data_IF_936295138717
#
_entry.id   IF_936295138717
#
_cell.length_a   1.000
_cell.length_b   1.000
_cell.length_c   1.000
_cell.angle_alpha   90.00
_cell.angle_beta   90.00
_cell.angle_gamma   90.00
#
_symmetry.space_group_name_H-M   'P 1'
#
loop_
_entity.id
_entity.type
_entity.pdbx_description
1 polymer ?
#
# COMPACT_ATOMS: atom_id res chain seq x y z
N UNK A 1 89.02 -63.59 -3.62
CA UNK A 1 88.99 -64.82 -4.74
C UNK A 1 88.93 -63.73 -5.77
N UNK A 2 90.32 -63.81 -6.56
CA UNK A 2 90.24 -63.26 -7.75
C UNK A 2 89.94 -61.89 -8.57
N UNK A 3 90.63 -60.64 -7.38
CA UNK A 3 90.70 -59.40 -8.68
C UNK A 3 91.85 -59.51 -9.82
N UNK A 4 90.51 -59.53 -10.83
CA UNK A 4 91.61 -59.17 -12.14
C UNK A 4 91.60 -57.60 -11.77
N UNK A 5 93.04 -57.69 -11.56
CA UNK A 5 93.88 -56.89 -11.32
C UNK A 5 93.57 -55.62 -12.18
N UNK A 6 93.66 -54.10 -11.83
CA UNK A 6 93.40 -53.37 -12.46
C UNK A 6 93.97 -53.18 -14.13
N UNK A 7 95.38 -53.59 -13.72
CA UNK A 7 96.12 -54.12 -14.44
C UNK A 7 96.00 -55.15 -15.84
N UNK A 8 95.40 -56.52 -15.58
CA UNK A 8 94.71 -57.23 -16.54
C UNK A 8 94.06 -56.83 -16.95
N UNK A 9 92.68 -55.89 -16.75
CA UNK A 9 91.55 -55.69 -17.40
C UNK A 9 91.78 -54.08 -17.87
N UNK A 10 92.90 -53.47 -17.86
CA UNK A 10 93.82 -52.66 -18.52
C UNK A 10 94.65 -52.95 -19.58
N UNK A 11 95.26 -54.25 -19.45
CA UNK A 11 95.99 -55.16 -20.70
C UNK A 11 94.85 -55.84 -21.72
N UNK A 12 94.20 -55.97 -21.23
CA UNK A 12 92.70 -56.60 -22.08
C UNK A 12 92.07 -55.56 -23.12
N UNK A 13 91.78 -54.00 -22.65
CA UNK A 13 91.55 -53.00 -22.44
C UNK A 13 92.58 -52.64 -23.88
N UNK A 14 93.75 -52.42 -23.06
CA UNK A 14 94.91 -51.92 -24.37
C UNK A 14 95.18 -52.44 -25.53
N UNK A 15 94.90 -54.18 -25.35
CA UNK A 15 95.11 -55.32 -26.60
C UNK A 15 94.16 -54.55 -27.89
N UNK A 16 92.68 -54.38 -26.93
CA UNK A 16 91.36 -53.99 -27.95
C UNK A 16 91.56 -52.89 -28.70
N UNK A 17 91.97 -51.93 -27.63
CA UNK A 17 92.06 -50.93 -28.70
C UNK A 17 93.53 -50.82 -29.47
N UNK A 18 94.60 -51.51 -29.35
CA UNK A 18 95.89 -51.38 -30.28
C UNK A 18 94.80 -52.05 -31.74
N UNK A 19 94.03 -53.35 -31.13
CA UNK A 19 93.19 -53.73 -32.33
C UNK A 19 92.79 -53.03 -33.05
N UNK A 20 91.78 -52.63 -32.68
CA UNK A 20 90.60 -51.52 -33.09
C UNK A 20 91.80 -50.44 -33.73
N UNK A 21 92.79 -49.86 -33.54
CA UNK A 21 93.58 -48.96 -33.72
C UNK A 21 94.23 -49.29 -35.74
N UNK A 22 95.09 -50.74 -35.53
CA UNK A 22 95.45 -51.81 -36.32
C UNK A 22 94.47 -52.01 -37.74
N UNK A 23 92.73 -52.23 -37.08
CA UNK A 23 91.38 -52.64 -37.84
C UNK A 23 91.03 -51.17 -38.61
N UNK A 24 91.86 -50.13 -38.28
CA UNK A 24 91.09 -48.59 -38.61
C UNK A 24 92.04 -48.57 -39.81
N UNK A 25 93.53 -48.60 -39.41
CA UNK A 25 94.62 -48.48 -40.70
C UNK A 25 94.24 -49.50 -41.47
N UNK A 26 93.93 -50.52 -41.56
CA UNK A 26 93.84 -51.15 -42.45
C UNK A 26 92.54 -51.02 -43.26
N UNK A 27 91.59 -50.42 -42.85
CA UNK A 27 90.43 -50.80 -43.28
C UNK A 27 89.94 -48.59 -43.87
N UNK A 28 90.96 -47.98 -43.08
CA UNK A 28 91.63 -46.54 -44.32
C UNK A 28 92.44 -46.77 -45.27
N UNK A 29 92.89 -47.80 -46.02
CA UNK A 29 93.57 -47.93 -47.00
C UNK A 29 92.71 -48.67 -48.32
N UNK A 30 92.58 -47.20 -49.58
CA UNK A 30 91.84 -47.69 -50.69
C UNK A 30 92.66 -48.59 -51.61
N UNK A 31 92.74 -49.88 -51.55
CA UNK A 31 93.59 -50.32 -52.22
C UNK A 31 93.64 -50.20 -54.00
N UNK A 32 92.14 -49.59 -54.12
CA UNK A 32 91.55 -49.66 -55.36
C UNK A 32 92.10 -48.31 -55.99
N UNK A 33 92.29 -47.32 -55.19
CA UNK A 33 92.66 -45.91 -55.54
C UNK A 33 94.36 -45.51 -55.79
N UNK A 34 94.95 -46.79 -54.78
CA UNK A 34 96.33 -47.02 -54.93
C UNK A 34 96.86 -47.16 -56.89
N UNK A 35 97.48 -46.15 -57.32
CA UNK A 35 98.26 -46.33 -58.67
C UNK A 35 99.65 -46.03 -58.97
N UNK A 36 100.43 -46.49 -59.53
CA UNK A 36 102.20 -46.09 -59.43
C UNK A 36 102.21 -44.66 -60.16
N UNK A 37 101.12 -44.26 -60.27
CA UNK A 37 100.96 -42.18 -60.57
C UNK A 37 100.64 -41.83 -59.07
N UNK A 38 100.49 -42.06 -58.16
CA UNK A 38 100.54 -40.96 -56.98
C UNK A 38 101.65 -40.39 -56.97
N UNK A 39 101.90 -39.11 -56.78
CA UNK A 39 103.28 -38.10 -56.20
C UNK A 39 104.00 -39.23 -55.39
N UNK A 40 105.51 -39.11 -55.60
CA UNK A 40 106.39 -40.08 -54.25
C UNK A 40 105.88 -38.58 -52.87
N UNK A 41 105.73 -37.11 -53.30
CA UNK A 41 105.65 -36.35 -52.27
C UNK A 41 103.81 -36.97 -51.57
N UNK A 42 103.38 -37.67 -51.65
CA UNK A 42 102.47 -37.76 -51.21
C UNK A 42 102.48 -39.15 -50.18
N UNK A 43 103.32 -40.22 -50.78
CA UNK A 43 103.30 -42.01 -50.67
C UNK A 43 104.56 -42.13 -50.43
N UNK A 44 105.89 -42.10 -49.28
CA UNK A 44 107.12 -42.46 -49.61
C UNK A 44 106.53 -43.74 -50.68
N UNK A 45 108.22 -43.59 -51.54
CA UNK A 45 108.24 -44.88 -52.67
C UNK A 45 108.06 -46.29 -51.86
N UNK A 46 108.68 -46.63 -50.81
CA UNK A 46 108.83 -47.87 -50.04
C UNK A 46 107.47 -48.53 -49.68
N UNK A 47 107.01 -47.11 -49.28
CA UNK A 47 105.23 -47.56 -48.22
C UNK A 47 104.44 -47.79 -49.64
N UNK A 48 104.92 -46.61 -50.66
CA UNK A 48 104.01 -47.19 -51.97
C UNK A 48 104.13 -48.36 -53.32
N UNK A 49 105.84 -49.31 -52.83
CA UNK A 49 105.67 -50.54 -52.98
C UNK A 49 105.04 -51.24 -52.38
N UNK A 50 104.93 -51.36 -51.13
CA UNK A 50 104.27 -52.41 -49.94
C UNK A 50 103.20 -52.38 -50.35
N UNK A 51 102.51 -51.36 -50.60
CA UNK A 51 101.06 -51.46 -51.15
C UNK A 51 100.45 -51.42 -52.76
N UNK A 52 101.04 -51.50 -53.56
CA UNK A 52 100.90 -52.04 -54.60
C UNK A 52 101.31 -53.85 -54.54
N UNK A 53 102.68 -54.54 -53.72
CA UNK A 53 102.75 -55.76 -54.09
C UNK A 53 101.21 -56.17 -52.65
N UNK A 54 100.84 -55.40 -52.18
CA UNK A 54 99.56 -55.79 -51.15
C UNK A 54 98.38 -56.32 -52.04
N UNK A 55 98.01 -55.41 -52.86
CA UNK A 55 96.85 -55.08 -53.98
C UNK A 55 97.03 -56.49 -54.84
N UNK A 56 98.58 -56.89 -55.40
CA UNK A 56 98.60 -57.51 -56.64
C UNK A 56 98.46 -58.56 -55.71
N UNK A 57 98.76 -59.15 -54.27
CA UNK A 57 98.79 -60.42 -53.09
C UNK A 57 97.28 -60.61 -53.07
N UNK A 58 96.36 -59.31 -53.01
CA UNK A 58 94.98 -59.44 -53.10
C UNK A 58 94.45 -59.82 -54.03
N UNK A 59 94.46 -59.35 -55.52
CA UNK A 59 94.20 -59.48 -57.01
C UNK A 59 94.21 -61.14 -57.04
N UNK A 60 95.44 -61.55 -56.55
CA UNK A 60 95.76 -62.93 -56.79
C UNK A 60 95.00 -63.89 -55.86
N UNK A 61 94.95 -63.43 -54.58
CA UNK A 61 93.83 -63.90 -53.99
C UNK A 61 92.45 -64.27 -54.17
N UNK A 62 92.09 -63.50 -54.53
CA UNK A 62 90.75 -63.16 -55.40
C UNK A 62 90.67 -63.97 -56.60
N UNK A 63 91.47 -64.12 -57.54
CA UNK A 63 91.72 -65.01 -59.00
C UNK A 63 91.62 -66.19 -58.28
N UNK A 64 92.74 -66.82 -57.43
CA UNK A 64 92.65 -68.07 -56.75
C UNK A 64 91.44 -68.40 -55.92
N UNK A 65 90.31 -67.59 -55.44
CA UNK A 65 89.03 -67.84 -54.65
C UNK A 65 88.20 -68.45 -55.99
N UNK A 66 87.59 -67.60 -57.29
CA UNK A 66 87.77 -67.62 -58.25
C UNK A 66 87.67 -68.88 -59.13
N UNK A 67 88.77 -69.01 -59.15
CA UNK A 67 89.52 -70.25 -59.79
C UNK A 67 89.01 -71.68 -59.04
N UNK A 68 89.55 -71.21 -57.47
CA UNK A 68 88.67 -72.43 -56.53
C UNK A 68 87.39 -72.92 -56.91
N UNK A 69 86.35 -71.65 -57.17
CA UNK A 69 84.69 -72.02 -57.89
C UNK A 69 84.65 -72.77 -58.92
N UNK A 70 85.34 -72.67 -60.05
CA UNK A 70 85.41 -72.99 -61.05
C UNK A 70 85.77 -74.44 -61.56
N UNK A 71 86.72 -74.95 -60.13
CA UNK A 71 87.15 -76.40 -60.46
C UNK A 71 85.99 -77.11 -60.57
N UNK A 72 85.11 -78.09 -61.82
CA UNK A 72 84.21 -78.89 -61.32
C UNK A 72 84.87 -80.00 -61.11
N UNK A 73 84.36 -80.77 -59.97
CA UNK A 73 84.29 -82.13 -59.23
C UNK A 73 85.52 -83.33 -59.97
N UNK A 74 85.53 -83.37 -61.16
CA UNK A 74 85.83 -84.67 -61.84
C UNK A 74 87.00 -84.00 -62.64
N UNK A 75 87.60 -82.97 -62.70
CA UNK A 75 88.72 -82.80 -62.61
C UNK A 75 90.11 -82.58 -61.06
N UNK A 76 90.61 -83.73 -61.38
CA UNK A 76 91.77 -84.25 -60.22
C UNK A 76 92.14 -83.08 -58.87
N UNK A 77 91.43 -83.99 -57.81
CA UNK A 77 91.52 -83.48 -56.38
C UNK A 77 93.10 -82.76 -55.99
N UNK A 78 93.77 -83.16 -56.41
CA UNK A 78 94.96 -82.92 -56.61
C UNK A 78 95.17 -81.09 -56.94
N UNK A 79 94.36 -81.21 -58.12
CA UNK A 79 94.47 -79.41 -58.22
C UNK A 79 93.75 -78.22 -57.04
N UNK A 80 92.67 -79.30 -56.30
CA UNK A 80 92.10 -78.56 -55.40
C UNK A 80 92.88 -78.30 -54.23
N UNK A 81 93.64 -79.49 -54.04
CA UNK A 81 94.87 -79.02 -52.92
C UNK A 81 95.77 -78.29 -53.02
N UNK A 82 96.40 -77.92 -54.75
CA UNK A 82 97.49 -77.59 -54.81
C UNK A 82 96.70 -75.84 -55.01
N UNK A 83 95.13 -75.78 -55.03
CA UNK A 83 95.04 -74.12 -55.43
C UNK A 83 94.44 -73.52 -53.49
N UNK A 84 94.40 -74.49 -53.03
CA UNK A 84 94.00 -74.45 -51.24
C UNK A 84 95.39 -74.42 -50.93
N UNK A 85 96.65 -74.93 -51.49
CA UNK A 85 97.63 -74.58 -50.41
C UNK A 85 98.43 -73.26 -51.03
N UNK A 86 98.31 -72.79 -52.21
CA UNK A 86 98.65 -71.37 -52.75
C UNK A 86 97.72 -70.46 -52.18
N UNK A 87 96.24 -70.67 -51.80
CA UNK A 87 95.08 -69.96 -51.58
C UNK A 87 95.92 -69.76 -49.77
N UNK A 88 96.06 -70.33 -49.26
CA UNK A 88 97.29 -70.57 -47.62
C UNK A 88 98.29 -69.94 -47.93
N UNK A 89 99.39 -69.82 -48.70
CA UNK A 89 100.29 -69.68 -48.55
C UNK A 89 99.96 -67.90 -49.33
N UNK A 90 99.16 -67.58 -50.05
CA UNK A 90 98.65 -66.47 -50.77
C UNK A 90 98.20 -65.60 -49.52
N UNK A 91 97.25 -66.26 -48.41
CA UNK A 91 97.05 -65.89 -47.24
C UNK A 91 97.72 -65.55 -46.42
N UNK A 92 98.95 -66.26 -46.10
CA UNK A 92 100.04 -65.80 -45.28
C UNK A 92 100.87 -64.24 -45.82
N UNK A 93 101.24 -64.51 -47.11
CA UNK A 93 101.85 -63.36 -47.74
C UNK A 93 100.74 -62.21 -47.44
N UNK A 94 99.48 -62.56 -47.86
CA UNK A 94 98.77 -61.07 -47.50
C UNK A 94 99.06 -60.74 -46.09
N UNK A 95 98.98 -61.38 -44.75
CA UNK A 95 98.96 -61.55 -43.21
C UNK A 95 100.29 -60.84 -42.86
N UNK A 96 101.70 -61.45 -43.58
CA UNK A 96 102.96 -60.68 -43.41
C UNK A 96 102.86 -59.17 -44.31
N UNK A 97 102.56 -59.14 -45.11
CA UNK A 97 102.17 -57.90 -45.51
C UNK A 97 101.42 -56.62 -45.23
N UNK A 98 100.42 -57.44 -44.82
CA UNK A 98 99.27 -56.33 -43.59
C UNK A 98 100.41 -55.93 -42.51
N UNK A 99 100.80 -57.10 -41.71
CA UNK A 99 101.38 -56.45 -40.49
C UNK A 99 102.65 -55.53 -41.25
N UNK A 100 103.13 -55.67 -42.25
CA UNK A 100 104.20 -54.75 -42.69
C UNK A 100 104.03 -53.47 -43.41
N UNK A 101 102.48 -53.27 -44.03
CA UNK A 101 101.91 -51.81 -43.97
C UNK A 101 101.19 -51.34 -43.06
N UNK A 102 101.10 -51.81 -41.53
CA UNK A 102 100.38 -51.55 -40.17
C UNK A 102 101.33 -50.65 -40.02
N UNK A 103 102.89 -51.73 -39.63
CA UNK A 103 103.87 -50.98 -38.76
C UNK A 103 104.81 -49.64 -39.78
N UNK A 104 104.34 -50.38 -41.39
CA UNK A 104 105.37 -48.73 -41.60
C UNK A 104 104.28 -47.22 -41.82
N UNK A 105 102.76 -47.95 -41.66
CA UNK A 105 101.43 -46.68 -41.61
C UNK A 105 101.82 -45.82 -40.37
N UNK A 106 101.80 -47.08 -39.18
CA UNK A 106 101.54 -46.06 -37.76
C UNK A 106 103.82 -45.63 -37.86
N UNK A 107 104.48 -45.84 -38.02
CA UNK A 107 106.16 -45.41 -38.06
C UNK A 107 105.56 -44.11 -39.07
N UNK A 108 104.86 -43.66 -39.64
CA UNK A 108 104.66 -42.50 -40.71
C UNK A 108 103.13 -42.09 -40.86
N UNK A 109 102.49 -41.30 -39.50
CA UNK A 109 100.94 -41.19 -39.39
C UNK A 109 100.94 -39.56 -40.55
N UNK A 110 101.97 -39.48 -41.15
CA UNK A 110 101.53 -37.93 -42.37
C UNK A 110 101.00 -38.77 -43.17
N UNK A 111 101.55 -39.98 -44.03
CA UNK A 111 100.99 -40.88 -45.02
C UNK A 111 99.84 -41.15 -44.83
N UNK A 112 99.33 -41.52 -43.57
CA UNK A 112 98.59 -42.33 -42.94
C UNK A 112 97.19 -41.57 -43.00
N UNK A 113 97.24 -40.10 -42.60
CA UNK A 113 96.65 -38.93 -42.49
C UNK A 113 96.25 -38.81 -44.24
N UNK A 114 97.67 -38.51 -45.13
CA UNK A 114 97.29 -38.69 -46.81
C UNK A 114 96.18 -39.23 -47.45
N UNK A 115 96.58 -41.22 -46.55
CA UNK A 115 95.73 -42.09 -47.30
C UNK A 115 94.35 -42.21 -47.20
N UNK A 116 94.27 -41.49 -45.78
CA UNK A 116 92.80 -41.84 -45.43
C UNK A 116 91.74 -40.05 -46.25
N UNK A 117 92.16 -39.54 -47.13
CA UNK A 117 91.72 -38.49 -47.89
C UNK A 117 91.59 -38.59 -49.17
N UNK A 118 91.99 -39.94 -49.41
CA UNK A 118 92.06 -40.35 -50.62
C UNK A 118 90.87 -41.00 -50.94
N UNK A 119 90.04 -41.92 -49.71
CA UNK A 119 89.00 -42.15 -50.14
C UNK A 119 88.09 -42.33 -48.93
N UNK A 120 86.66 -42.73 -49.03
CA UNK A 120 85.65 -42.44 -47.91
C UNK A 120 85.48 -44.26 -47.37
N UNK A 121 85.60 -44.48 -46.27
CA UNK A 121 85.30 -45.64 -45.96
C UNK A 121 83.93 -46.15 -46.34
N UNK A 122 83.55 -47.61 -46.98
CA UNK A 122 82.55 -47.99 -47.02
C UNK A 122 81.60 -48.41 -45.41
N UNK A 123 80.40 -48.24 -45.67
CA UNK A 123 79.56 -48.32 -44.79
C UNK A 123 79.27 -49.51 -43.48
N UNK A 124 80.22 -50.61 -44.90
CA UNK A 124 80.38 -51.94 -44.00
C UNK A 124 81.64 -51.79 -42.89
N UNK A 125 82.53 -51.01 -43.45
CA UNK A 125 83.63 -50.92 -42.94
C UNK A 125 83.25 -50.16 -41.67
N UNK A 126 82.69 -48.89 -41.85
CA UNK A 126 82.38 -47.79 -40.03
C UNK A 126 81.41 -48.43 -39.65
N UNK A 127 80.09 -49.54 -39.77
CA UNK A 127 79.97 -50.84 -39.08
C UNK A 127 80.78 -51.33 -38.52
N UNK A 128 81.81 -51.62 -38.66
CA UNK A 128 82.87 -52.93 -38.40
C UNK A 128 83.76 -52.19 -37.21
N UNK A 129 83.87 -50.93 -37.65
CA UNK A 129 84.76 -49.91 -36.30
C UNK A 129 83.98 -49.64 -35.08
N UNK A 130 82.48 -49.46 -35.28
CA UNK A 130 81.52 -48.84 -34.80
C UNK A 130 81.30 -49.96 -33.63
N UNK A 131 80.84 -51.76 -34.03
CA UNK A 131 80.96 -52.63 -33.72
C UNK A 131 82.39 -53.29 -32.61
N UNK A 132 83.63 -52.54 -32.94
CA UNK A 132 84.58 -52.52 -32.30
C UNK A 132 85.01 -51.54 -31.14
N UNK A 133 83.60 -50.17 -31.19
CA UNK A 133 84.26 -49.30 -29.98
C UNK A 133 82.99 -49.94 -29.12
N UNK A 134 82.02 -50.63 -29.82
CA UNK A 134 80.75 -51.02 -28.46
C UNK A 134 81.41 -51.93 -27.68
N UNK A 135 82.46 -53.47 -28.48
CA UNK A 135 83.31 -54.24 -27.68
C UNK A 135 84.30 -53.73 -26.80
N UNK A 136 84.72 -52.41 -26.72
CA UNK A 136 85.79 -51.65 -26.02
C UNK A 136 84.89 -51.19 -25.19
N UNK A 137 83.63 -50.81 -24.95
CA UNK A 137 83.04 -50.08 -24.17
C UNK A 137 82.03 -51.00 -23.48
N UNK A 138 81.76 -52.22 -23.67
CA UNK A 138 80.83 -53.04 -22.87
C UNK A 138 82.10 -53.85 -22.23
N UNK A 139 83.69 -54.05 -22.68
CA UNK A 139 84.87 -54.86 -21.96
C UNK A 139 84.97 -53.89 -20.91
N UNK A 140 85.44 -52.76 -21.36
CA UNK A 140 85.69 -51.67 -20.17
C UNK A 140 84.61 -51.66 -18.93
N UNK A 141 83.28 -51.78 -19.61
CA UNK A 141 82.33 -51.37 -18.18
C UNK A 141 82.19 -52.82 -17.50
N UNK A 142 81.99 -54.00 -18.30
CA UNK A 142 82.29 -55.11 -17.65
C UNK A 142 83.59 -55.88 -16.64
N UNK A 143 84.84 -55.37 -17.31
CA UNK A 143 85.78 -55.14 -16.43
C UNK A 143 86.12 -54.60 -15.38
N UNK A 144 85.84 -53.62 -14.94
CA UNK A 144 85.77 -52.17 -14.23
C UNK A 144 84.60 -52.60 -13.15
N UNK A 145 83.65 -52.87 -13.56
CA UNK A 145 82.45 -53.24 -12.85
C UNK A 145 82.64 -54.46 -11.57
N UNK A 146 83.11 -54.46 -10.20
CA UNK A 146 83.09 -55.51 -9.36
C UNK A 146 81.62 -55.82 -9.13
N UNK A 147 81.57 -57.26 -8.70
CA UNK A 147 80.06 -57.35 -8.52
C UNK A 147 79.76 -57.31 -6.94
N UNK A 148 79.89 -56.64 -6.61
CA UNK A 148 79.51 -55.81 -5.47
C UNK A 148 78.77 -54.64 -5.70
N UNK A 149 79.93 -53.55 -6.39
CA UNK A 149 79.07 -52.59 -7.18
C UNK A 149 77.13 -53.08 -8.15
N UNK A 150 77.50 -54.12 -8.87
CA UNK A 150 76.32 -55.05 -9.23
C UNK A 150 75.40 -55.04 -8.33
N UNK A 151 75.60 -55.98 -7.40
CA UNK A 151 74.88 -56.23 -6.49
C UNK A 151 74.22 -54.83 -5.37
N UNK A 152 74.88 -53.93 -5.21
CA UNK A 152 74.22 -52.47 -4.82
C UNK A 152 73.55 -51.78 -6.09
N UNK A 153 73.84 -52.14 -7.05
CA UNK A 153 72.63 -51.40 -7.92
C UNK A 153 71.63 -52.41 -8.12
N UNK A 154 71.19 -53.56 -8.18
CA UNK A 154 70.36 -54.56 -8.06
C UNK A 154 69.58 -54.20 -6.77
N UNK A 155 69.67 -54.27 -5.62
CA UNK A 155 68.89 -53.58 -4.48
C UNK A 155 68.47 -52.18 -4.69
N UNK A 156 68.90 -50.88 -4.89
CA UNK A 156 68.82 -50.12 -5.44
C UNK A 156 67.74 -49.85 -6.20
N UNK A 157 67.68 -51.00 -7.31
CA UNK A 157 66.70 -50.62 -8.30
C UNK A 157 65.42 -51.90 -7.77
N UNK A 158 65.26 -52.87 -7.19
CA UNK A 158 64.44 -53.65 -5.95
C UNK A 158 63.96 -52.41 -5.01
N UNK A 159 64.76 -51.50 -4.35
CA UNK A 159 63.73 -50.58 -3.68
C UNK A 159 63.11 -49.24 -4.57
N UNK A 160 63.35 -49.15 -5.54
CA UNK A 160 62.83 -47.84 -6.36
C UNK A 160 61.81 -49.18 -6.80
N UNK A 161 61.68 -50.28 -6.96
CA UNK A 161 60.72 -50.68 -7.72
C UNK A 161 59.18 -50.90 -6.42
N UNK A 162 59.88 -51.06 -5.21
CA UNK A 162 59.18 -51.49 -4.40
C UNK A 162 58.05 -50.40 -4.18
N UNK A 163 58.94 -48.75 -4.17
CA UNK A 163 58.32 -47.68 -3.98
C UNK A 163 57.39 -47.11 -4.89
N UNK A 164 57.94 -47.17 -6.11
CA UNK A 164 56.95 -47.23 -7.09
C UNK A 164 55.54 -48.11 -7.19
N UNK A 165 55.69 -49.04 -6.99
CA UNK A 165 54.87 -49.90 -6.58
C UNK A 165 53.61 -49.55 -5.55
N UNK A 166 54.42 -48.50 -4.50
CA UNK A 166 53.81 -48.32 -3.48
C UNK A 166 52.94 -46.95 -4.01
N UNK A 167 53.50 -46.27 -4.22
CA UNK A 167 53.08 -44.56 -5.13
C UNK A 167 52.10 -45.29 -6.00
N UNK A 168 52.42 -46.15 -6.99
CA UNK A 168 50.90 -46.47 -7.26
C UNK A 168 49.51 -47.02 -7.32
N UNK A 169 50.01 -48.16 -6.58
CA UNK A 169 48.58 -48.14 -5.41
C UNK A 169 48.12 -47.51 -4.01
N UNK A 170 48.78 -45.93 -3.66
CA UNK A 170 48.72 -44.64 -2.73
C UNK A 170 47.46 -44.14 -4.12
N UNK A 171 48.37 -43.86 -5.35
CA UNK A 171 47.59 -43.28 -6.46
C UNK A 171 45.97 -43.63 -6.44
N UNK A 172 46.29 -44.85 -7.06
CA UNK A 172 44.87 -45.58 -7.30
C UNK A 172 44.17 -45.44 -6.06
N UNK A 173 43.94 -45.66 -4.72
CA UNK A 173 43.56 -45.58 -3.90
C UNK A 173 43.30 -44.38 -3.00
N UNK A 174 44.00 -42.77 -3.70
CA UNK A 174 43.65 -41.35 -3.49
C UNK A 174 41.96 -41.02 -4.83
N UNK A 175 42.97 -41.78 -6.12
CA UNK A 175 42.00 -41.21 -7.22
C UNK A 175 40.59 -41.91 -6.87
N UNK A 176 40.58 -43.24 -5.94
CA UNK A 176 38.87 -43.81 -5.97
C UNK A 176 38.43 -43.22 -5.19
N UNK A 177 39.29 -42.91 -4.07
CA UNK A 177 38.58 -41.89 -2.83
C UNK A 177 38.17 -40.20 -3.61
N UNK A 178 39.05 -39.73 -4.59
CA UNK A 178 37.95 -38.57 -4.89
C UNK A 178 37.08 -38.61 -5.99
N UNK A 179 37.17 -39.55 -6.98
CA UNK A 179 36.03 -40.14 -7.90
C UNK A 179 34.47 -40.48 -6.94
N UNK A 180 34.94 -40.90 -5.47
CA UNK A 180 33.77 -41.26 -4.44
C UNK A 180 32.96 -39.63 -3.87
N UNK A 181 34.08 -39.01 -3.64
CA UNK A 181 33.72 -37.47 -3.23
C UNK A 181 33.23 -36.68 -3.84
N UNK A 182 33.97 -36.68 -5.17
CA UNK A 182 32.88 -35.93 -6.31
C UNK A 182 31.85 -36.38 -6.75
N UNK A 183 31.21 -37.67 -6.70
CA UNK A 183 30.02 -38.05 -6.59
C UNK A 183 29.27 -37.99 -5.40
N UNK A 184 29.47 -37.85 -4.71
CA UNK A 184 29.03 -37.61 -3.13
C UNK A 184 28.60 -36.42 -3.46
N UNK A 185 29.15 -35.35 -3.52
CA UNK A 185 29.00 -33.77 -3.62
C UNK A 185 28.44 -33.51 -4.79
N UNK A 186 28.34 -34.30 -5.73
CA UNK A 186 27.32 -33.64 -7.55
C UNK A 186 26.17 -34.14 -6.51
N UNK A 187 25.82 -35.71 -6.14
CA UNK A 187 24.78 -35.58 -5.74
C UNK A 187 24.09 -34.30 -4.48
N UNK A 188 24.92 -34.08 -3.58
CA UNK A 188 24.51 -33.20 -2.77
C UNK A 188 23.91 -32.06 -3.14
N UNK A 189 25.24 -31.37 -4.67
CA UNK A 189 24.77 -30.40 -5.26
C UNK A 189 23.55 -30.15 -5.90
N UNK A 190 22.80 -31.82 -6.62
CA UNK A 190 22.27 -31.58 -6.76
C UNK A 190 20.70 -31.86 -6.18
N UNK A 191 20.43 -32.49 -5.09
CA UNK A 191 19.62 -32.15 -3.81
C UNK A 191 19.19 -30.80 -3.51
N UNK A 192 20.77 -30.39 -3.09
CA UNK A 192 20.54 -28.74 -2.90
C UNK A 192 19.35 -28.10 -4.27
N UNK A 193 19.84 -28.41 -5.79
CA UNK A 193 19.66 -27.58 -6.46
C UNK A 193 17.94 -27.70 -6.93
N UNK A 194 17.61 -29.53 -6.54
CA UNK A 194 16.34 -29.71 -6.87
C UNK A 194 15.53 -29.04 -5.91
N UNK A 195 15.50 -29.10 -4.55
CA UNK A 195 15.04 -28.36 -3.09
C UNK A 195 15.15 -26.80 -3.39
N UNK A 196 16.30 -25.66 -4.25
CA UNK A 196 15.91 -24.68 -3.98
C UNK A 196 14.99 -24.10 -5.43
N UNK A 197 14.98 -25.23 -6.28
CA UNK A 197 13.58 -25.25 -7.09
C UNK A 197 11.87 -25.17 -6.98
N UNK A 198 12.26 -26.13 -5.60
CA UNK A 198 11.04 -26.58 -5.13
C UNK A 198 10.52 -25.26 -4.40
N UNK A 199 11.55 -24.98 -3.32
CA UNK A 199 11.24 -24.02 -2.27
C UNK A 199 11.02 -22.57 -3.56
N UNK A 200 11.42 -22.06 -4.54
CA UNK A 200 11.14 -21.20 -5.35
C UNK A 200 9.76 -21.32 -5.98
N UNK A 201 9.67 -22.96 -6.59
CA UNK A 201 8.06 -22.57 -6.87
C UNK A 201 6.86 -22.46 -6.07
N UNK A 202 7.40 -22.97 -4.37
CA UNK A 202 6.35 -22.50 -3.79
C UNK A 202 6.05 -21.07 -2.88
N UNK A 203 7.15 -20.15 -3.52
CA UNK A 203 7.59 -18.26 -3.09
C UNK A 203 6.30 -18.15 -3.66
N UNK A 204 6.64 -18.54 -5.60
CA UNK A 204 5.87 -17.85 -6.34
C UNK A 204 4.32 -18.52 -5.91
N UNK A 205 4.01 -19.91 -6.12
CA UNK A 205 2.76 -20.01 -5.35
C UNK A 205 2.08 -19.49 -4.35
N UNK A 206 2.87 -18.83 -3.44
CA UNK A 206 2.34 -18.38 -1.88
C UNK A 206 2.16 -16.68 -2.64
N UNK A 207 2.73 -16.04 -3.41
CA UNK A 207 2.83 -14.93 -3.65
C UNK A 207 1.93 -14.44 -4.89
N UNK A 208 1.44 -15.23 -5.42
CA UNK A 208 0.36 -15.33 -6.35
C UNK A 208 -1.12 -15.91 -5.91
N UNK A 209 -1.35 -16.54 -4.44
CA UNK A 209 -2.50 -16.57 -3.65
C UNK A 209 -2.73 -15.35 -2.96
N UNK A 210 -1.50 -14.81 -1.99
CA UNK A 210 -1.59 -14.00 -1.37
C UNK A 210 -2.07 -12.53 -2.55
N UNK A 211 -1.58 -12.64 -3.32
CA UNK A 211 -1.72 -11.34 -4.48
C UNK A 211 -3.32 -11.91 -4.71
N UNK A 212 -3.92 -12.84 -5.28
CA UNK A 212 -5.27 -12.68 -5.30
C UNK A 212 -5.98 -12.87 -4.14
N UNK A 213 -5.95 -13.45 -2.99
CA UNK A 213 -6.52 -13.12 -1.88
C UNK A 213 -6.61 -11.19 -1.64
N UNK A 214 -5.26 -10.91 -1.46
CA UNK A 214 -5.43 -8.76 -1.48
C UNK A 214 -6.77 -8.19 -2.68
N UNK A 215 -6.14 -9.02 -3.44
CA UNK A 215 -7.14 -8.39 -4.77
C UNK A 215 -8.74 -8.51 -4.23
N UNK A 216 -9.09 -9.75 -4.13
CA UNK A 216 -10.27 -10.26 -3.48
C UNK A 216 -11.18 -9.28 -1.95
N UNK A 217 -9.60 -9.46 -1.31
CA UNK A 217 -10.44 -8.60 -0.10
C UNK A 217 -10.76 -7.11 -0.74
N UNK A 218 -9.42 -6.52 -1.55
CA UNK A 218 -10.18 -5.16 -2.00
C UNK A 218 -11.77 -5.12 -2.51
N UNK A 219 -11.47 -5.81 -3.96
CA UNK A 219 -13.26 -5.22 -4.40
C UNK A 219 -14.26 -5.77 -3.37
N UNK A 220 -14.06 -7.31 -2.22
CA UNK A 220 -15.25 -6.84 -1.10
C UNK A 220 -15.16 -5.60 -0.60
N UNK A 221 -13.93 -5.68 0.10
CA UNK A 221 -14.35 -3.93 0.47
C UNK A 221 -14.91 -2.83 0.18
N UNK A 222 -14.17 -2.47 -1.38
CA UNK A 222 -15.07 -1.76 -1.91
C UNK A 222 -16.52 -1.78 -2.51
N UNK A 223 -17.40 -3.06 -2.57
CA UNK A 223 -18.32 -3.12 -2.84
C UNK A 223 -18.78 -3.29 -1.11
N UNK A 224 -18.28 -3.70 -0.22
CA UNK A 224 -18.87 -2.99 0.79
C UNK A 224 -18.93 -1.99 1.78
N UNK A 225 -18.51 -0.72 1.22
CA UNK A 225 -18.24 0.24 1.55
C UNK A 225 -19.59 1.18 0.28
N UNK A 226 -19.45 0.77 -1.20
CA UNK A 226 -20.20 0.79 -1.88
C UNK A 226 -21.83 0.77 -1.28
N UNK A 227 -22.12 -0.08 -0.59
CA UNK A 227 -23.71 -0.56 0.02
C UNK A 227 -23.96 -0.03 1.00
N UNK A 228 -22.72 0.51 1.88
CA UNK A 228 -22.84 1.25 2.89
C UNK A 228 -23.00 2.53 2.70
N UNK A 229 -22.58 3.13 1.77
CA UNK A 229 -22.89 4.43 1.28
C UNK A 229 -23.81 4.55 0.35
N UNK A 230 -24.89 3.60 -0.03
CA UNK A 230 -26.02 3.80 -0.90
C UNK A 230 -27.45 3.84 0.37
N UNK A 231 -26.79 2.48 1.40
CA UNK A 231 -27.76 2.79 2.63
C UNK A 231 -27.66 3.89 3.21
N UNK A 232 -26.44 4.61 3.80
CA UNK A 232 -26.50 5.86 4.38
C UNK A 232 -27.32 7.27 3.26
N UNK A 233 -26.97 7.03 2.34
CA UNK A 233 -27.68 7.90 0.95
C UNK A 233 -29.27 7.98 1.44
N UNK A 234 -29.42 6.46 1.46
CA UNK A 234 -31.40 5.60 1.46
C UNK A 234 -31.74 6.91 2.72
N UNK A 235 -31.40 6.17 4.12
CA UNK A 235 -31.58 6.70 5.35
C UNK A 235 -31.39 8.22 5.73
N UNK A 236 -30.63 8.76 5.19
CA UNK A 236 -30.24 10.54 5.26
C UNK A 236 -31.70 10.83 4.22
N UNK A 237 -32.26 10.74 3.40
CA UNK A 237 -33.04 10.39 2.22
C UNK A 237 -34.67 10.63 3.07
N UNK A 238 -34.54 9.21 3.71
CA UNK A 238 -35.70 9.46 4.43
C UNK A 238 -35.92 10.20 5.60
N UNK A 239 -34.89 10.16 6.50
CA UNK A 239 -34.94 11.61 7.75
C UNK A 239 -34.83 12.29 7.08
N UNK A 240 -34.48 13.30 5.81
CA UNK A 240 -35.32 14.48 5.56
C UNK A 240 -36.34 14.44 5.12
N UNK A 241 -36.78 13.65 4.76
CA UNK A 241 -38.01 13.68 4.10
C UNK A 241 -39.40 13.54 5.67
N UNK A 242 -38.69 13.03 6.63
CA UNK A 242 -39.31 13.22 8.01
C UNK A 242 -39.41 14.41 8.51
N UNK A 243 -38.31 14.85 8.06
CA UNK A 243 -38.12 16.01 8.72
C UNK A 243 -38.76 17.69 8.39
N UNK A 244 -38.92 17.09 6.88
CA UNK A 244 -39.80 17.95 5.85
C UNK A 244 -41.42 17.93 6.44
N UNK A 245 -41.61 16.35 6.28
CA UNK A 245 -42.89 16.04 7.05
C UNK A 245 -43.62 16.95 8.54
N UNK A 246 -42.50 16.97 9.52
CA UNK A 246 -42.58 17.47 10.66
C UNK A 246 -42.55 19.28 10.88
N UNK A 247 -42.18 19.41 9.59
CA UNK A 247 -41.97 21.20 9.29
C UNK A 247 -42.96 21.38 8.75
N UNK A 248 -43.84 21.03 7.96
CA UNK A 248 -45.13 20.83 7.38
C UNK A 248 -46.56 20.97 8.70
N UNK A 249 -46.26 19.95 9.17
CA UNK A 249 -47.01 19.51 10.50
C UNK A 249 -46.92 21.00 11.29
N UNK A 250 -45.76 21.39 11.49
CA UNK A 250 -45.39 22.25 12.59
C UNK A 250 -45.75 23.67 12.21
N UNK A 251 -45.72 24.43 10.95
CA UNK A 251 -45.86 25.08 10.32
C UNK A 251 -47.70 25.73 10.26
N UNK A 252 -48.43 23.94 10.04
CA UNK A 252 -49.72 24.03 9.94
C UNK A 252 -50.46 24.28 11.20
N UNK A 253 -49.85 23.65 11.93
CA UNK A 253 -50.34 23.63 13.94
C UNK A 253 -50.08 25.50 14.23
N UNK A 254 -49.23 25.94 14.03
CA UNK A 254 -48.49 27.00 13.94
C UNK A 254 -49.90 28.31 13.49
N UNK A 255 -50.10 28.19 12.71
CA UNK A 255 -51.10 28.44 11.51
C UNK A 255 -52.65 28.64 12.66
N UNK A 256 -52.85 27.36 12.80
CA UNK A 256 -54.44 26.84 13.39
C UNK A 256 -54.12 27.68 14.39
N UNK A 257 -53.05 27.89 15.22
CA UNK A 257 -52.89 28.53 16.50
C UNK A 257 -53.30 29.36 16.36
N UNK A 258 -52.32 30.20 15.45
CA UNK A 258 -52.59 31.47 15.25
C UNK A 258 -54.10 31.91 15.28
N UNK A 259 -54.68 31.33 13.83
CA UNK A 259 -56.20 31.73 13.79
C UNK A 259 -57.46 31.30 15.10
N UNK A 260 -56.90 30.36 15.74
CA UNK A 260 -57.66 30.47 17.01
C UNK A 260 -57.66 31.14 17.84
N UNK A 261 -56.26 32.03 18.31
CA UNK A 261 -55.73 32.85 19.16
C UNK A 261 -56.72 34.52 18.36
N UNK A 262 -56.44 34.39 17.39
CA UNK A 262 -57.19 35.88 16.22
C UNK A 262 -58.66 35.68 16.86
N UNK A 263 -59.37 33.82 16.76
CA UNK A 263 -61.05 33.96 16.86
C UNK A 263 -61.36 34.65 18.52
N UNK A 264 -60.26 34.17 18.81
CA UNK A 264 -60.60 34.02 20.55
C UNK A 264 -60.33 35.77 21.46
N UNK A 265 -59.48 36.39 20.97
CA UNK A 265 -59.30 37.46 20.90
C UNK A 265 -60.25 38.36 20.33
N UNK A 266 -60.77 38.25 18.94
CA UNK A 266 -62.20 38.72 18.70
C UNK A 266 -63.34 38.48 19.33
N UNK A 267 -63.81 37.19 19.73
CA UNK A 267 -64.65 36.73 20.77
C UNK A 267 -64.82 37.94 22.17
N UNK A 268 -63.81 37.71 22.81
CA UNK A 268 -63.32 38.55 23.99
C UNK A 268 -63.48 40.19 24.00
N UNK A 269 -63.01 40.52 22.56
CA UNK A 269 -63.42 42.11 22.50
C UNK A 269 -64.85 41.99 22.15
N UNK A 270 -65.51 41.03 21.48
CA UNK A 270 -67.12 41.25 21.13
C UNK A 270 -67.57 41.47 22.88
N UNK A 271 -67.11 40.35 24.04
CA UNK A 271 -67.67 39.98 24.78
C UNK A 271 -67.55 41.58 25.56
N UNK A 272 -66.55 41.65 25.67
CA UNK A 272 -65.91 43.26 26.73
C UNK A 272 -66.86 44.29 26.13
N UNK A 273 -67.57 44.59 25.00
CA UNK A 273 -68.21 45.27 24.20
C UNK A 273 -69.43 45.80 24.54
N UNK A 274 -69.98 44.40 24.91
CA UNK A 274 -71.39 43.96 24.89
C UNK A 274 -71.28 43.76 26.41
N UNK A 275 -70.93 44.22 27.50
CA UNK A 275 -70.80 44.22 28.37
C UNK A 275 -70.33 45.84 28.45
N UNK A 276 -69.76 46.63 28.20
CA UNK A 276 -69.73 47.91 28.67
C UNK A 276 -71.56 48.48 28.02
N UNK A 277 -71.65 48.11 26.94
CA UNK A 277 -72.76 48.35 26.11
C UNK A 277 -74.28 48.47 27.13
N UNK A 278 -73.90 46.96 27.82
CA UNK A 278 -74.59 47.16 28.96
C UNK A 278 -75.08 47.72 29.97
N UNK A 279 -73.46 47.78 30.49
CA UNK A 279 -73.23 49.43 32.16
C UNK A 279 -73.76 50.31 31.50
N UNK A 280 -73.22 51.12 30.03
CA UNK A 280 -73.91 51.74 29.47
C UNK A 280 -75.42 52.60 29.76
N UNK A 281 -76.23 51.09 29.15
CA UNK A 281 -77.45 50.52 29.48
C UNK A 281 -78.13 51.52 30.41
N UNK A 282 -77.46 50.46 31.49
CA UNK A 282 -78.16 50.14 32.76
C UNK A 282 -77.92 51.85 33.14
N UNK A 283 -76.57 52.45 33.24
CA UNK A 283 -76.19 53.48 34.22
C UNK A 283 -77.29 54.65 32.98
N UNK A 284 -77.59 54.47 32.19
CA UNK A 284 -78.54 55.59 31.46
C UNK A 284 -80.20 55.63 32.00
N UNK A 285 -80.56 54.15 32.07
CA UNK A 285 -81.69 53.85 32.76
C UNK A 285 -81.74 54.17 34.30
N UNK A 286 -80.40 53.99 34.96
CA UNK A 286 -80.79 54.55 36.18
C UNK A 286 -80.69 55.86 36.60
N UNK A 287 -80.13 56.57 35.30
CA UNK A 287 -79.72 58.20 35.61
C UNK A 287 -81.37 58.83 34.70
N UNK A 288 -81.91 58.03 33.77
CA UNK A 288 -83.28 58.46 33.74
C UNK A 288 -84.18 58.12 34.90
N UNK A 289 -84.40 57.11 35.39
CA UNK A 289 -85.16 56.83 36.53
C UNK A 289 -84.60 57.88 37.88
N UNK A 290 -83.48 58.41 38.18
CA UNK A 290 -82.85 59.24 38.77
C UNK A 290 -83.71 60.80 38.58
N UNK A 291 -83.52 61.09 37.34
CA UNK A 291 -83.98 62.27 36.84
C UNK A 291 -85.28 62.02 37.03
N UNK A 292 -86.42 60.95 36.65
CA UNK A 292 -87.59 60.94 37.20
C UNK A 292 -87.92 61.08 38.47
N UNK A 293 -87.57 60.51 39.38
CA UNK A 293 -87.79 60.88 40.77
C UNK A 293 -87.57 62.51 41.31
N UNK A 294 -86.35 63.39 40.96
CA UNK A 294 -86.20 64.78 40.53
C UNK A 294 -87.36 64.94 40.29
N UNK A 295 -87.22 64.81 39.19
CA UNK A 295 -88.71 65.96 38.44
C UNK A 295 -90.38 65.56 39.53
N UNK A 296 -90.48 63.94 39.81
CA UNK A 296 -91.85 63.82 40.91
C UNK A 296 -91.26 64.90 42.40
N UNK A 297 -90.07 64.71 43.07
CA UNK A 297 -89.84 65.45 43.89
C UNK A 297 -90.07 67.18 43.75
N UNK A 298 -89.28 67.77 42.73
CA UNK A 298 -89.50 69.17 41.98
C UNK A 298 -91.62 69.42 41.86
N UNK A 299 -92.28 68.47 41.68
CA UNK A 299 -94.04 68.03 41.17
C UNK A 299 -94.44 68.39 42.72
N UNK A 300 -94.25 67.79 44.11
CA UNK A 300 -94.07 67.51 44.90
C UNK A 300 -94.16 68.34 45.63
N UNK A 301 -93.05 69.31 45.60
CA UNK A 301 -92.82 70.54 46.52
C UNK A 301 -93.29 71.85 45.90
N UNK A 302 -93.70 71.40 44.25
CA UNK A 302 -94.84 72.40 44.13
C UNK A 302 -96.37 72.72 44.57
N UNK A 303 -96.37 71.46 44.76
CA UNK A 303 -98.05 71.19 45.64
C UNK A 303 -97.85 71.27 46.31
N UNK A 304 -96.64 70.87 47.23
CA UNK A 304 -96.94 71.53 48.71
C UNK A 304 -96.57 72.72 48.91
N UNK A 305 -96.13 73.61 48.20
CA UNK A 305 -95.84 75.32 47.88
C UNK A 305 -97.30 75.77 47.53
N UNK A 306 -98.15 75.03 46.96
CA UNK A 306 -99.57 75.47 46.17
C UNK A 306 -100.42 75.09 47.51
N UNK A 307 -99.87 74.10 48.21
CA UNK A 307 -101.04 73.76 49.70
C UNK A 307 -100.75 74.92 50.59
N UNK A 308 -99.95 75.64 51.01
CA UNK A 308 -99.18 76.84 51.43
C UNK A 308 -99.83 77.89 50.94
N UNK A 309 -100.09 77.81 49.90
CA UNK A 309 -100.41 79.66 49.01
C UNK A 309 -102.05 79.25 49.59
N UNK A 310 -102.66 78.08 49.00
CA UNK A 310 -104.27 77.81 49.52
C UNK A 310 -104.29 77.82 50.63
N UNK A 311 -103.59 77.34 51.48
CA UNK A 311 -104.31 77.69 53.64
C UNK A 311 -103.68 78.88 53.65
N UNK A 312 -102.88 80.07 53.03
CA UNK A 312 -103.45 81.22 53.12
C UNK A 312 -104.05 81.78 52.80
N UNK A 313 -104.61 81.49 51.63
CA UNK A 313 -105.84 81.96 51.09
C UNK A 313 -106.73 81.95 51.81
N UNK A 314 -107.04 80.72 51.89
CA UNK A 314 -108.07 80.07 53.28
C UNK A 314 -108.55 80.97 54.84
N UNK A 315 -106.86 81.19 54.93
CA UNK A 315 -106.83 81.72 56.32
C UNK A 315 -107.35 83.29 55.94
N UNK A 316 -107.46 84.09 54.80
CA UNK A 316 -107.64 85.55 54.30
C UNK A 316 -108.87 85.11 54.20
N UNK A 317 -109.42 84.51 53.36
CA UNK A 317 -111.26 84.31 53.65
C UNK A 317 -111.71 83.73 55.11
N UNK A 318 -110.94 83.18 56.02
CA UNK A 318 -111.70 83.11 57.26
C UNK A 318 -111.57 84.60 57.76
N UNK A 319 -110.56 85.24 57.39
CA UNK A 319 -110.47 86.62 58.16
C UNK A 319 -111.75 87.46 57.60
N UNK A 320 -111.44 87.62 56.27
CA UNK A 320 -112.63 88.17 55.56
C UNK A 320 -113.99 88.13 56.09
N UNK A 321 -114.23 86.65 55.85
CA UNK A 321 -115.65 86.33 56.48
C UNK A 321 -115.80 86.60 57.90
N UNK A 322 -115.26 86.30 58.94
CA UNK A 322 -115.38 87.33 60.04
C UNK A 322 -115.19 88.55 60.55
N UNK A 323 -114.94 89.69 59.69
CA UNK A 323 -115.61 90.86 59.24
C UNK A 323 -116.51 90.87 59.11
N UNK A 324 -117.02 90.53 57.92
CA UNK A 324 -118.18 90.20 57.04
C UNK A 324 -119.26 89.97 58.08
N UNK A 325 -118.81 89.00 58.46
CA UNK A 325 -119.89 88.71 59.93
C UNK A 325 -119.87 89.50 60.83
N UNK A 326 -119.03 90.02 61.73
CA UNK A 326 -118.52 91.28 62.39
C UNK A 326 -119.56 92.75 61.79
N UNK A 327 -119.23 92.84 60.43
CA UNK A 327 -120.26 93.49 59.85
C UNK A 327 -121.68 93.72 59.46
N UNK A 328 -122.17 92.53 59.44
CA UNK A 328 -123.68 92.13 59.17
C UNK A 328 -123.89 92.40 60.49
N UNK A 329 -123.76 91.16 61.26
CA UNK A 329 -123.94 91.47 63.03
C UNK A 329 -124.12 93.49 63.58
N UNK A 330 -123.50 94.38 62.96
CA UNK A 330 -123.57 95.94 63.17
C UNK A 330 -124.70 96.35 62.29
N UNK A 331 -124.99 95.39 61.29
CA UNK A 331 -126.32 96.32 60.60
C UNK A 331 -127.53 95.94 61.16
N UNK A 332 -127.30 94.76 61.45
CA UNK A 332 -128.73 94.05 61.88
C UNK A 332 -129.11 94.69 63.57
N UNK A 333 -128.06 95.16 64.64
CA UNK A 333 -128.56 95.61 65.47
C UNK A 333 -128.86 97.33 64.96
N UNK A 334 -128.53 97.80 63.95
CA UNK A 334 -128.96 99.30 63.51
C UNK A 334 -130.49 99.38 63.18
N UNK A 335 -130.67 97.55 62.43
CA UNK A 335 -132.12 97.81 61.80
C UNK A 335 -132.89 97.21 63.15
N UNK A 336 -132.31 96.39 64.31
CA UNK A 336 -133.21 96.29 65.29
C UNK A 336 -133.71 97.30 66.01
N UNK A 337 -133.10 98.25 66.26
CA UNK A 337 -133.14 99.16 66.92
C UNK A 337 -133.76 100.54 66.11
N UNK A 338 -134.00 100.93 65.18
CA UNK A 338 -134.52 101.38 63.99
C UNK A 338 -136.45 100.78 64.12
N UNK A 339 -137.01 99.45 64.12
CA UNK A 339 -137.81 98.83 64.35
C UNK A 339 -138.52 98.67 65.86
N UNK A 340 -137.84 99.40 66.77
CA UNK A 340 -138.17 99.62 68.33
C UNK A 340 -138.80 100.78 68.03
N UNK A 341 -138.18 101.60 67.43
CA UNK A 341 -138.51 103.48 67.64
C UNK A 341 -139.95 103.62 67.05
N UNK A 342 -139.81 102.92 65.79
CA UNK A 342 -141.39 102.87 64.52
C UNK A 342 -142.37 102.31 65.54
N UNK A 343 -142.07 101.04 65.94
CA UNK A 343 -143.22 100.57 67.43
C UNK A 343 -143.87 101.37 68.32
N UNK A 344 -142.73 102.18 68.75
CA UNK A 344 -143.08 103.11 69.99
C UNK A 344 -143.96 104.01 69.61
N UNK A 345 -143.98 104.56 68.39
CA UNK A 345 -144.53 105.63 67.69
C UNK A 345 -146.26 105.16 67.26
N UNK A 346 -146.32 103.74 66.35
CA UNK A 346 -147.56 104.02 66.11
C UNK A 346 -148.54 103.76 67.82
N UNK A 347 -148.13 103.28 68.26
CA UNK A 347 -148.64 102.99 70.00
C UNK A 347 -148.87 104.83 70.13
N UNK A 348 -148.62 105.73 70.42
CA UNK A 348 -148.79 106.48 70.51
C UNK A 348 -150.05 107.81 69.48
N UNK A 349 -149.95 107.07 68.41
CA UNK A 349 -151.02 106.90 67.51
C UNK A 349 -152.25 106.28 67.58
N UNK A 350 -152.29 105.23 67.84
CA UNK A 350 -152.94 104.60 68.21
C UNK A 350 -154.43 105.04 69.73
N UNK A 351 -153.37 105.67 70.72
CA UNK A 351 -153.84 106.10 71.60
C UNK A 351 -155.07 107.04 70.99
N UNK A 352 -154.81 108.11 70.44
CA UNK A 352 -155.37 109.37 69.86
C UNK A 352 -156.28 109.19 69.24
N UNK A 353 -156.55 107.92 68.34
CA UNK A 353 -157.67 107.56 67.52
C UNK A 353 -158.75 107.16 68.08
N UNK A 354 -158.55 106.43 69.45
CA UNK A 354 -159.40 105.93 70.62
C UNK A 354 -160.37 107.18 70.81
N UNK A 355 -159.79 108.08 71.34
CA UNK A 355 -160.33 109.18 71.93
C UNK A 355 -160.87 109.89 71.06
N UNK A 356 -160.84 110.39 69.62
CA UNK A 356 -161.18 110.85 69.07
C UNK A 356 -163.06 110.13 68.44
N UNK A 357 -162.89 108.66 68.26
CA UNK A 357 -163.91 108.08 68.09
C UNK A 357 -164.68 107.86 68.61
N UNK A 358 -164.77 107.90 70.32
CA UNK A 358 -165.41 107.72 71.28
C UNK A 358 -165.82 109.53 71.78
N UNK A 359 -165.57 110.60 71.00
CA UNK A 359 -166.12 111.71 71.16
C UNK A 359 -166.95 111.77 70.01
N UNK A 360 -166.91 111.63 68.93
CA UNK A 360 -167.82 111.21 68.31
C UNK A 360 -169.57 110.48 68.05
N UNK A 361 -169.36 109.42 68.85
CA UNK A 361 -170.46 108.59 69.36
C UNK A 361 -170.75 109.27 70.46
N UNK A 362 -170.65 110.49 71.60
CA UNK A 362 -171.55 110.94 72.56
C UNK A 362 -172.38 111.99 71.62
N UNK A 363 -171.57 112.79 70.78
CA UNK A 363 -171.97 113.67 69.66
C UNK A 363 -173.08 113.30 69.10
N UNK A 364 -173.75 112.13 68.85
CA UNK A 364 -174.54 111.64 67.67
C UNK A 364 -176.15 110.50 69.00
N UNK A 365 -175.52 110.18 69.86
CA UNK A 365 -176.34 109.94 71.15
C UNK A 365 -177.52 111.52 71.58
N UNK A 366 -176.54 112.63 71.65
CA UNK A 366 -177.02 114.14 72.26
C UNK A 366 -178.12 114.36 71.10
N UNK A 367 -177.87 114.12 69.91
CA UNK A 367 -178.93 114.70 68.64
C UNK A 367 -180.04 114.08 68.49
N UNK A 368 -180.18 112.91 69.01
CA UNK A 368 -181.32 111.86 69.25
C UNK A 368 -182.29 112.28 69.96
N UNK A 369 -182.15 112.44 71.36
CA UNK A 369 -182.82 113.09 72.34
C UNK A 369 -183.25 114.48 72.32
N UNK A 370 -182.64 115.49 71.74
CA UNK A 370 -183.42 116.83 71.68
C UNK A 370 -184.38 117.05 70.64
N UNK A 371 -184.78 116.20 69.86
CA UNK A 371 -185.75 116.77 68.92
C UNK A 371 -187.50 115.82 69.38
N UNK A 372 -187.67 115.07 70.53
CA UNK A 372 -188.99 114.79 70.88
C UNK A 372 -189.31 115.72 72.06
N UNK A 373 -188.97 117.30 71.90
CA UNK A 373 -189.77 118.25 72.88
C UNK A 373 -190.17 119.52 72.13
N UNK A 374 -190.25 119.27 70.88
CA UNK A 374 -191.11 120.59 70.30
C UNK A 374 -192.51 120.52 69.68
N UNK A 375 -193.73 120.28 70.63
CA UNK A 375 -194.86 120.73 70.28
C UNK A 375 -195.15 121.87 69.10
N UNK A 376 -196.27 121.77 68.24
CA UNK A 376 -197.32 122.69 67.97
C UNK A 376 -196.88 123.81 68.88
N UNK A 377 -196.80 124.74 67.63
CA UNK A 377 -197.45 125.89 67.41
C UNK A 377 -196.64 127.05 66.46
N UNK A 378 -196.88 126.42 64.94
CA UNK A 378 -197.58 127.75 64.08
C UNK A 378 -197.41 127.40 62.61
N UNK A 379 -198.56 127.27 62.11
CA UNK A 379 -198.72 127.50 60.57
C UNK A 379 -198.60 128.63 59.68
N UNK A 380 -198.49 128.49 58.76
CA UNK A 380 -198.23 130.29 57.49
C UNK A 380 -196.84 129.89 56.93
N UNK A 381 -195.95 130.05 56.05
CA UNK A 381 -196.57 129.27 54.67
C UNK A 381 -196.24 128.08 54.48
#
# INVERSE_FOLDING_TARGET
MNRLTTTEAARVIAVLRDTKEKVEILLDIHLEQVTPEIPPEFVPEHILSELIKHKELETKYIELIEEGKDIKQTQLRQKIKENQQEQHDTAEKIKSSCQSLVRLLKANPATMEQLKLLGQRSDTAKSYIEVFELLVKFSKIRLETTVEEELEKIKRMEVLAARESKVMTDKASLKKELESEEKTRSKEVQMLRENEQRLAAQITKMKNENRAFLNKCATDFAAMNLELEERHKQRMAELKQQNDALTEELETLLRDNRMREREIRKTKQQTCQEIENRIAGYDTGMNDKRNQHIRQEEKLEDEKNEIVNLEGKVRMLDKRHKVDEFQIKLQEKRLENERNEKAARNRKIAIIQALYRRRQAIKQIDIIKKQKQRKKKKKKK
#
